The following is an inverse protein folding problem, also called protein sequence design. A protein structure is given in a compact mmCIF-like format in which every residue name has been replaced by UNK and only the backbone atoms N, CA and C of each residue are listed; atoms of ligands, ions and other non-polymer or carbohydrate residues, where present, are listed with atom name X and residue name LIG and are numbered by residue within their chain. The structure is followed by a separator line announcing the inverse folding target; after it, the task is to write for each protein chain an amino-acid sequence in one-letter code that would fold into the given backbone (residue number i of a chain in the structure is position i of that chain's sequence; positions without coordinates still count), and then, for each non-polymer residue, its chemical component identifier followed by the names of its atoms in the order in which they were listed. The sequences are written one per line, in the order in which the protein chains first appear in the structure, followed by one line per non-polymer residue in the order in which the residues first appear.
data_IF_750729944896
#
_entry.id   IF_750729944896
#
_cell.length_a   1.000
_cell.length_b   1.000
_cell.length_c   1.000
_cell.angle_alpha   90.00
_cell.angle_beta   90.00
_cell.angle_gamma   90.00
#
_symmetry.space_group_name_H-M   'P 1'
#
loop_
_entity.id
_entity.type
_entity.pdbx_description
1 polymer ?
#
# COMPACT_ATOMS: atom_id res chain seq x y z
N UNK A 1 -2.99 8.79 4.01
CA UNK A 1 -3.12 8.10 2.91
C UNK A 1 -3.72 9.30 2.03
N UNK A 2 -3.50 9.17 0.41
CA UNK A 2 -4.57 9.95 -0.27
C UNK A 2 -5.35 8.89 -0.82
N UNK A 3 -6.61 9.04 -1.54
CA UNK A 3 -7.44 8.44 -1.95
C UNK A 3 -6.77 7.78 -3.77
N UNK A 4 -6.85 7.06 -4.26
CA UNK A 4 -7.08 6.62 -5.53
C UNK A 4 -7.19 7.60 -6.57
N UNK A 5 -8.51 7.58 -6.46
CA UNK A 5 -9.54 8.68 -6.54
C UNK A 5 -8.60 9.99 -7.17
N UNK A 6 -7.92 10.76 -6.69
CA UNK A 6 -7.22 11.77 -6.39
C UNK A 6 -6.65 11.85 -8.07
N UNK A 7 -5.93 11.01 -8.98
CA UNK A 7 -5.65 10.88 -10.34
C UNK A 7 -7.12 11.20 -10.87
N UNK A 8 -8.03 11.07 -10.75
CA UNK A 8 -9.11 11.74 -11.73
C UNK A 8 -9.91 12.70 -11.01
N UNK A 9 -9.09 13.56 -10.26
CA UNK A 9 -9.53 14.77 -9.59
C UNK A 9 -8.96 15.81 -10.47
N UNK A 10 -9.94 16.88 -10.96
CA UNK A 10 -9.08 17.84 -12.34
C UNK A 10 -8.19 18.65 -11.71
N UNK A 11 -8.10 19.13 -10.65
CA UNK A 11 -7.06 19.98 -9.84
C UNK A 11 -5.85 19.11 -10.00
N UNK A 12 -5.66 18.35 -9.68
CA UNK A 12 -4.45 17.39 -9.49
C UNK A 12 -4.65 16.77 -11.14
N UNK A 13 -4.89 16.91 -12.02
CA UNK A 13 -4.90 16.84 -14.12
C UNK A 13 -4.31 17.63 -14.14
N UNK A 14 -4.77 18.60 -14.08
CA UNK A 14 -4.20 20.61 -13.79
C UNK A 14 -2.93 20.66 -13.39
N UNK A 15 -2.54 20.62 -12.05
CA UNK A 15 -1.30 20.37 -11.64
C UNK A 15 -0.32 19.52 -12.60
N UNK A 16 -0.46 17.94 -12.70
CA UNK A 16 0.28 17.54 -13.61
C UNK A 16 0.69 18.19 -14.80
N UNK A 17 -0.52 18.29 -15.75
CA UNK A 17 -0.27 18.88 -16.89
C UNK A 17 0.49 20.46 -16.86
N UNK A 18 0.29 21.29 -16.12
CA UNK A 18 1.38 22.50 -15.81
C UNK A 18 2.88 21.68 -15.68
N UNK A 19 2.96 21.10 -14.79
CA UNK A 19 4.84 20.67 -14.37
C UNK A 19 5.35 19.80 -15.68
N UNK A 20 4.47 18.73 -16.04
CA UNK A 20 4.91 18.16 -17.44
C UNK A 20 3.59 17.74 -18.01
N UNK A 21 3.27 19.19 -19.35
CA UNK A 21 2.30 18.61 -20.51
C UNK A 21 2.60 17.41 -21.03
N UNK A 22 3.99 16.52 -21.36
CA UNK A 22 3.90 15.31 -21.87
C UNK A 22 3.33 14.13 -20.93
N UNK A 23 3.73 14.43 -19.90
CA UNK A 23 3.18 13.24 -18.64
C UNK A 23 1.96 12.67 -19.02
N UNK A 24 1.83 11.73 -18.79
CA UNK A 24 0.44 10.59 -19.64
C UNK A 24 0.12 10.06 -17.88
N UNK A 25 -0.94 10.92 -17.18
CA UNK A 25 -1.26 10.39 -15.98
C UNK A 25 -2.23 8.90 -16.27
N UNK A 26 -1.52 7.93 -15.99
CA UNK A 26 -2.66 6.49 -15.33
C UNK A 26 -3.94 6.58 -14.91
N UNK A 27 -4.95 6.01 -14.93
CA UNK A 27 -6.33 6.28 -14.68
C UNK A 27 -6.37 5.07 -13.52
N UNK A 28 -7.47 5.85 -12.32
CA UNK A 28 -7.63 4.95 -10.74
C UNK A 28 -7.71 3.38 -11.43
N UNK A 29 -7.89 3.44 -12.29
CA UNK A 29 -8.18 1.51 -12.53
C UNK A 29 -7.08 0.68 -12.44
N UNK A 30 -6.11 1.92 -13.38
CA UNK A 30 -4.42 1.14 -13.54
C UNK A 30 -3.67 0.80 -12.01
N UNK A 31 -3.85 1.71 -11.18
CA UNK A 31 -3.58 2.18 -9.91
C UNK A 31 -3.79 1.09 -8.81
N UNK A 32 -5.32 0.94 -9.26
CA UNK A 32 -6.52 -0.51 -8.48
C UNK A 32 -6.01 -1.49 -8.35
N UNK A 33 -5.68 -2.21 -10.22
CA UNK A 33 -5.74 -2.87 -10.53
C UNK A 33 -4.42 -3.94 -11.12
N UNK A 34 -3.48 -3.13 -11.22
CA UNK A 34 -2.23 -3.17 -11.45
C UNK A 34 -1.25 -2.86 -10.85
N UNK A 35 -0.80 -1.40 -10.30
CA UNK A 35 -0.11 -1.12 -9.77
C UNK A 35 0.15 -1.50 -8.44
N UNK A 36 -0.90 -1.02 -7.28
CA UNK A 36 -1.21 -1.59 -6.12
C UNK A 36 -0.74 -2.86 -6.26
N UNK A 37 -1.58 -4.55 -6.73
CA UNK A 37 -1.37 -6.03 -6.22
C UNK A 37 0.53 -5.76 -6.62
N UNK A 38 0.73 -5.41 -7.83
CA UNK A 38 2.15 -5.25 -8.20
C UNK A 38 3.38 -4.92 -6.42
N UNK A 39 2.64 -3.66 -5.94
CA UNK A 39 3.45 -3.69 -5.06
C UNK A 39 3.67 -4.55 -3.96
N UNK A 40 1.99 -4.54 -3.56
CA UNK A 40 2.07 -5.22 -2.71
C UNK A 40 2.11 -6.99 -2.34
N UNK A 41 2.29 -7.45 -3.94
CA UNK A 41 2.76 -8.94 -4.09
C UNK A 41 4.80 -8.70 -4.29
N UNK A 42 5.25 -7.68 -4.49
CA UNK A 42 6.57 -6.97 -4.10
C UNK A 42 7.36 -7.36 -2.74
N UNK A 43 6.26 -6.36 -1.95
CA UNK A 43 7.01 -6.27 -0.84
C UNK A 43 6.46 -7.47 -0.09
N UNK A 44 5.53 -8.26 0.03
CA UNK A 44 5.43 -9.56 0.63
C UNK A 44 6.53 -10.61 0.11
N UNK A 45 6.79 -10.42 -1.46
CA UNK A 45 8.26 -11.60 -1.62
C UNK A 45 9.36 -11.43 -0.94
N UNK A 46 9.42 -9.63 -0.58
CA UNK A 46 10.68 -9.48 -0.27
C UNK A 46 10.51 -9.60 1.43
N UNK A 47 9.50 -9.60 2.20
CA UNK A 47 9.12 -10.32 3.45
C UNK A 47 8.97 -11.48 3.28
N UNK A 48 8.59 -12.10 2.94
CA UNK A 48 8.73 -13.85 2.93
C UNK A 48 10.24 -14.62 2.83
N UNK A 49 10.93 -13.90 1.76
CA UNK A 49 12.31 -14.13 1.81
C UNK A 49 13.16 -13.82 3.01
N UNK A 50 12.50 -12.45 3.63
CA UNK A 50 13.50 -12.02 5.22
C UNK A 50 12.93 -13.21 5.59
N UNK A 51 12.02 -13.56 6.15
CA UNK A 51 11.20 -14.26 7.02
C UNK A 51 12.09 -16.07 6.60
N UNK A 52 12.10 -16.41 5.39
CA UNK A 52 12.81 -17.83 5.28
C UNK A 52 13.68 -18.09 5.62
N UNK A 53 14.87 -17.37 6.60
CA UNK A 53 16.28 -17.72 7.37
C UNK A 53 15.85 -17.63 8.43
N UNK A 54 14.67 -16.98 9.14
CA UNK A 54 14.76 -16.50 10.70
C UNK A 54 14.32 -17.79 11.37
N UNK A 55 15.07 -17.81 12.17
CA UNK A 55 14.62 -18.89 13.61
C UNK A 55 14.17 -18.57 14.33
N UNK A 56 13.99 -17.34 14.58
CA UNK A 56 13.41 -16.89 15.69
C UNK A 56 13.10 -15.39 15.58
N UNK A 57 11.84 -15.19 15.97
CA UNK A 57 10.92 -14.03 15.67
C UNK A 57 9.90 -13.56 17.14
N UNK A 58 9.85 -12.66 17.28
CA UNK A 58 8.75 -11.84 17.93
C UNK A 58 7.69 -11.83 17.64
N UNK A 59 6.24 -11.82 17.95
CA UNK A 59 5.06 -11.48 17.48
C UNK A 59 4.54 -10.56 18.13
N UNK A 60 3.62 -9.51 17.68
CA UNK A 60 2.74 -8.39 18.57
C UNK A 60 1.03 -8.53 18.09
N UNK A 61 0.36 -8.71 18.05
CA UNK A 61 -1.21 -8.54 17.52
C UNK A 61 -1.33 -7.35 18.35
N UNK A 62 -2.31 -6.59 18.07
CA UNK A 62 -3.21 -5.37 17.90
C UNK A 62 -4.38 -5.78 17.55
N UNK A 63 -5.43 -5.83 18.49
CA UNK A 63 -7.23 -6.30 17.80
C UNK A 63 -7.42 -4.51 18.67
N UNK A 64 -8.24 -4.37 17.78
CA UNK A 64 -9.12 -2.84 17.90
C UNK A 64 -10.21 -3.35 17.10
N UNK A 65 -11.61 -2.49 17.27
CA UNK A 65 -12.73 -2.29 16.72
C UNK A 65 -13.35 -0.81 16.01
N UNK A 66 -13.42 -0.12 14.81
CA UNK A 66 -13.84 1.41 14.47
C UNK A 66 -14.57 1.43 15.51
N UNK A 67 -14.97 3.03 14.80
CA UNK A 67 -16.11 3.71 15.70
C UNK A 67 -17.58 3.08 15.15
N UNK A 68 -18.04 2.27 13.94
CA UNK A 68 -18.89 1.16 13.77
C UNK A 68 -18.65 -0.05 13.96
N UNK A 69 -18.16 -0.74 15.27
CA UNK A 69 -18.23 -1.85 15.57
C UNK A 69 -17.37 -2.84 14.93
N UNK A 70 -16.54 -2.23 13.79
CA UNK A 70 -16.10 -3.23 13.02
C UNK A 70 -14.53 -3.69 13.08
N UNK A 71 -14.12 -4.99 13.89
CA UNK A 71 -12.90 -5.70 14.27
C UNK A 71 -12.24 -5.43 13.33
N UNK A 72 -10.93 -5.13 14.17
CA UNK A 72 -9.68 -5.17 12.89
C UNK A 72 -8.31 -6.03 13.84
N UNK A 73 -7.81 -6.45 13.53
CA UNK A 73 -6.68 -7.06 13.75
C UNK A 73 -5.22 -6.82 12.95
N UNK A 74 -4.05 -5.92 13.51
CA UNK A 74 -3.06 -6.61 12.85
C UNK A 74 -2.05 -7.25 14.02
N UNK A 75 -1.11 -7.84 12.51
CA UNK A 75 0.08 -8.70 13.24
C UNK A 75 1.72 -7.85 12.80
N UNK A 76 1.99 -7.26 14.00
CA UNK A 76 3.44 -7.30 13.60
C UNK A 76 4.92 -8.41 14.06
N UNK A 77 5.57 -8.49 13.36
CA UNK A 77 6.10 -9.35 13.64
C UNK A 77 8.18 -9.08 13.74
N UNK A 78 8.69 -9.07 14.66
CA UNK A 78 9.84 -8.55 14.91
C UNK A 78 11.23 -9.75 14.67
N UNK A 79 12.21 -9.36 14.22
CA UNK A 79 13.13 -10.09 13.39
C UNK A 79 13.83 -9.49 13.93
N UNK A 80 15.29 -10.10 14.19
CA UNK A 80 16.83 -9.55 14.75
C UNK A 80 17.24 -9.70 12.90
N UNK A 81 17.93 -8.84 12.76
CA UNK A 81 18.66 -8.54 11.16
C UNK A 81 20.31 -9.43 11.17
#
# INVERSE_FOLDING_TARGET
MVPIYTVEKPGFQHLLHTLDPRYKLPGRKHFGEVVLPRMYNTTRAKVTNKLGDVQFFSATTDLWSSRTMQPYLSLTVHLRG
#
